data_IF_274963491709
#
_entry.id   IF_274963491709
#
_cell.length_a   1.000
_cell.length_b   1.000
_cell.length_c   1.000
_cell.angle_alpha   90.00
_cell.angle_beta   90.00
_cell.angle_gamma   90.00
#
_symmetry.space_group_name_H-M   'P 1'
#
loop_
_entity.id
_entity.type
_entity.pdbx_description
1 polymer ?
#
# COMPACT_ATOMS: atom_id res chain seq x y z
N UNK A 1 1.67 10.92 -2.25
CA UNK A 1 0.63 10.89 -1.43
C UNK A 1 0.63 10.99 -0.39
N UNK A 2 -0.32 10.77 0.34
CA UNK A 2 -0.60 10.28 1.65
C UNK A 2 -1.27 8.78 2.05
N UNK A 3 -0.79 8.26 3.50
CA UNK A 3 -1.20 7.29 4.11
C UNK A 3 -1.48 7.19 5.09
N UNK A 4 -2.90 6.86 5.78
CA UNK A 4 -3.30 6.60 7.18
C UNK A 4 -3.76 5.45 7.24
N UNK A 5 -2.75 4.67 8.14
CA UNK A 5 -3.16 3.51 8.55
C UNK A 5 -4.17 3.04 9.28
N UNK A 6 -4.82 2.36 9.86
CA UNK A 6 -6.13 2.05 11.18
C UNK A 6 -5.28 1.16 12.40
N UNK A 7 -3.86 0.53 11.33
CA UNK A 7 -3.47 -0.13 12.26
C UNK A 7 -1.72 -0.64 12.38
N UNK A 8 -1.24 -0.98 13.59
CA UNK A 8 0.23 -1.07 13.29
C UNK A 8 1.08 -2.36 14.16
N UNK A 9 1.99 -2.31 14.10
CA UNK A 9 2.84 -3.86 14.57
C UNK A 9 3.49 -3.10 15.92
N UNK A 10 3.79 -1.78 16.12
CA UNK A 10 4.05 -1.24 16.80
C UNK A 10 3.41 -0.39 18.15
N UNK A 11 3.93 -0.89 18.90
CA UNK A 11 3.13 0.07 20.24
C UNK A 11 3.04 1.83 19.82
N UNK A 12 3.81 2.45 18.52
CA UNK A 12 4.04 4.09 18.07
C UNK A 12 2.86 4.20 18.03
N UNK A 13 2.05 5.80 18.16
CA UNK A 13 1.04 6.35 17.84
C UNK A 13 1.30 6.03 15.98
N UNK A 14 0.03 5.86 15.41
CA UNK A 14 0.07 5.98 14.19
C UNK A 14 0.13 6.93 13.79
N UNK A 15 0.79 7.94 12.27
CA UNK A 15 0.71 8.62 11.78
C UNK A 15 0.36 8.77 10.47
N UNK A 16 0.19 9.95 9.85
CA UNK A 16 0.36 10.09 8.51
C UNK A 16 1.62 9.75 7.92
N UNK A 17 1.75 9.17 6.63
CA UNK A 17 2.97 8.67 5.91
C UNK A 17 2.93 9.16 4.69
N UNK A 18 4.12 9.88 4.29
CA UNK A 18 3.99 9.77 2.63
C UNK A 18 4.19 8.59 2.14
N UNK A 19 4.09 8.67 0.90
CA UNK A 19 3.85 7.67 0.15
C UNK A 19 4.60 7.87 -1.59
N UNK A 20 4.83 7.28 -2.39
CA UNK A 20 5.42 7.85 -3.97
C UNK A 20 5.40 6.30 -4.61
N UNK A 21 4.61 7.12 -5.92
CA UNK A 21 4.59 5.57 -6.58
C UNK A 21 4.84 5.78 -8.23
N UNK A 22 4.40 4.33 -9.25
CA UNK A 22 4.52 4.59 -9.71
C UNK A 22 3.22 3.78 -10.89
N UNK A 23 2.33 4.25 -11.89
CA UNK A 23 1.00 3.46 -12.37
C UNK A 23 1.74 3.27 -13.87
N UNK A 24 1.36 1.97 -14.22
CA UNK A 24 1.45 1.85 -15.66
C UNK A 24 0.40 2.50 -16.83
N UNK A 25 0.65 3.39 -17.78
CA UNK A 25 -0.18 4.24 -18.61
C UNK A 25 0.31 3.47 -20.00
N UNK A 26 -0.71 2.52 -20.55
CA UNK A 26 -0.48 2.07 -21.31
C UNK A 26 -1.96 2.02 -22.12
N UNK A 27 -2.13 2.20 -23.66
CA UNK A 27 -2.99 2.39 -24.90
C UNK A 27 -4.57 1.86 -24.60
N UNK A 28 -3.42 -0.03 -23.84
CA UNK A 28 -4.41 -0.47 -23.78
C UNK A 28 -5.24 -1.23 -22.56
N UNK A 29 -4.82 0.27 -21.46
CA UNK A 29 -5.15 -1.04 -20.46
C UNK A 29 -6.78 -0.28 -19.73
N UNK A 30 -7.47 0.77 -20.93
CA UNK A 30 -8.97 0.67 -20.74
C UNK A 30 -9.30 1.07 -19.20
N UNK A 31 -8.27 1.94 -18.57
CA UNK A 31 -8.39 3.16 -17.32
C UNK A 31 -8.46 1.88 -16.04
N UNK A 32 -7.59 0.98 -16.30
CA UNK A 32 -7.50 -0.43 -15.40
C UNK A 32 -6.08 -0.63 -14.97
N UNK A 33 -5.09 0.13 -14.58
CA UNK A 33 -3.80 -0.03 -15.23
C UNK A 33 -3.22 -0.61 -13.87
N UNK A 34 -2.11 -1.26 -13.77
CA UNK A 34 -0.78 -1.74 -12.27
C UNK A 34 -0.43 -0.61 -11.98
N UNK A 35 -0.16 -0.78 -10.90
CA UNK A 35 0.42 0.52 -10.26
C UNK A 35 1.45 -0.15 -8.97
N UNK A 36 2.51 0.18 -8.19
CA UNK A 36 3.19 0.19 -7.33
C UNK A 36 3.56 1.68 -6.70
N UNK A 37 3.56 1.48 -5.18
CA UNK A 37 3.90 2.86 -4.22
C UNK A 37 4.78 1.82 -3.46
N UNK A 38 5.18 2.88 -2.36
CA UNK A 38 6.16 2.60 -1.32
C UNK A 38 5.87 3.63 -0.50
N UNK A 39 5.43 3.03 0.69
CA UNK A 39 5.17 3.78 2.18
C UNK A 39 6.28 4.02 2.75
N UNK A 40 6.69 5.25 3.19
CA UNK A 40 7.68 5.18 4.32
C UNK A 40 7.31 5.67 5.74
N UNK A 41 7.40 5.03 6.86
CA UNK A 41 6.05 5.13 7.55
C UNK A 41 6.91 6.10 8.50
N UNK A 42 6.01 7.29 9.60
CA UNK A 42 6.70 8.15 9.65
C UNK A 42 6.60 8.06 11.66
N UNK A 43 6.18 7.14 12.08
CA UNK A 43 6.29 6.46 12.95
C UNK A 43 7.03 5.35 13.67
N UNK A 44 7.41 4.82 12.31
CA UNK A 44 8.27 3.25 12.51
C UNK A 44 9.70 3.49 11.82
N UNK A 45 10.84 2.49 12.62
CA UNK A 45 11.35 2.30 11.41
C UNK A 45 11.37 0.92 10.57
N UNK A 46 10.25 1.11 9.78
CA UNK A 46 9.85 0.18 8.65
C UNK A 46 9.16 1.26 7.45
N UNK A 47 8.79 0.02 6.16
CA UNK A 47 8.57 0.51 4.96
C UNK A 47 7.48 -0.37 4.65
N UNK A 48 6.49 -0.36 3.51
CA UNK A 48 5.83 -0.95 3.07
C UNK A 48 5.61 -0.86 1.65
N UNK A 49 5.57 -1.41 0.26
CA UNK A 49 5.57 -1.89 -0.97
C UNK A 49 4.55 -2.25 -0.88
N UNK A 50 3.34 -1.76 -2.16
CA UNK A 50 2.06 -2.30 -2.26
C UNK A 50 2.34 -2.30 -4.02
N UNK A 51 1.72 -3.24 -4.56
CA UNK A 51 1.67 -3.41 -5.45
C UNK A 51 0.37 -4.09 -6.11
N UNK A 52 -0.17 -3.51 -7.56
CA UNK A 52 -1.98 -3.82 -7.82
C UNK A 52 -2.13 -3.29 -8.96
N UNK A 53 -3.69 -3.26 -9.07
CA UNK A 53 -4.30 -3.03 -10.45
C UNK A 53 -6.01 -2.69 -9.62
N UNK A 54 -5.83 -1.25 -10.56
CA UNK A 54 -6.85 -1.11 -10.39
C UNK A 54 -8.14 -1.84 -10.86
N UNK A 55 -9.12 -2.04 -10.76
CA UNK A 55 -10.86 -2.39 -11.12
C UNK A 55 -11.93 -1.77 -11.48
N UNK A 56 -12.23 -1.82 -12.12
CA UNK A 56 -13.81 -1.36 -12.14
C UNK A 56 -14.78 -2.57 -12.59
N UNK A 57 -15.72 -2.68 -11.77
CA UNK A 57 -16.63 -3.99 -11.79
C UNK A 57 -18.49 -3.77 -12.66
N UNK A 58 -19.07 -4.42 -12.71
CA UNK A 58 -20.03 -4.68 -13.07
C UNK A 58 -21.22 -3.43 -13.06
N UNK A 59 -20.72 -3.01 -12.02
CA UNK A 59 -21.50 -1.99 -11.61
C UNK A 59 -21.29 -0.16 -11.80
N UNK A 60 -19.90 -0.30 -12.30
CA UNK A 60 -18.78 1.16 -12.61
C UNK A 60 -18.28 1.32 -11.51
N UNK A 61 -18.04 0.44 -10.44
CA UNK A 61 -17.29 0.98 -8.82
C UNK A 61 -15.80 0.98 -9.49
N UNK A 62 -15.05 1.19 -8.78
CA UNK A 62 -13.67 1.15 -8.58
C UNK A 62 -13.48 0.56 -7.59
N UNK A 63 -12.33 -0.45 -7.55
CA UNK A 63 -11.55 -1.37 -6.40
C UNK A 63 -10.21 -1.60 -6.78
N UNK A 64 -9.26 -1.30 -6.08
CA UNK A 64 -7.67 -1.74 -6.17
C UNK A 64 -7.43 -2.84 -5.62
N UNK A 65 -7.26 -3.94 -5.90
CA UNK A 65 -7.00 -5.10 -5.79
C UNK A 65 -5.26 -5.31 -5.59
N UNK A 66 -4.98 -4.84 -4.08
CA UNK A 66 -3.25 -4.95 -4.12
C UNK A 66 -2.93 -6.62 -2.95
N UNK A 67 -1.38 -6.10 -3.09
CA UNK A 67 -0.69 -7.14 -2.52
C UNK A 67 0.45 -6.28 -1.86
N UNK A 68 0.63 -6.55 -0.89
CA UNK A 68 2.04 -5.49 -0.08
C UNK A 68 2.88 -6.46 0.82
N UNK A 69 4.41 -5.88 0.65
CA UNK A 69 5.09 -6.21 1.41
C UNK A 69 5.80 -5.23 2.62
N UNK A 70 5.56 -5.20 3.94
CA UNK A 70 6.26 -4.94 5.19
C UNK A 70 7.32 -5.25 5.09
N UNK A 71 8.54 -4.61 5.09
CA UNK A 71 9.68 -4.57 5.84
C UNK A 71 10.15 -3.97 6.73
N UNK A 72 10.62 -4.49 7.98
CA UNK A 72 10.84 -4.28 9.69
C UNK A 72 12.15 -3.95 9.13
N UNK A 73 12.84 -2.68 9.87
CA UNK A 73 14.59 -2.94 10.32
C UNK A 73 14.60 -3.96 11.31
N UNK A 74 16.07 -4.37 10.93
CA UNK A 74 16.39 -5.31 11.88
C UNK A 74 17.77 -5.43 12.21
N UNK A 75 18.13 -5.54 13.55
CA UNK A 75 19.96 -4.79 13.90
C UNK A 75 21.04 -5.59 12.88
N UNK A 76 20.52 -6.69 12.13
CA UNK A 76 21.45 -7.48 11.45
C UNK A 76 21.07 -8.74 10.84
N UNK A 77 22.28 -8.76 9.43
CA UNK A 77 21.74 -9.68 8.43
C UNK A 77 21.00 -11.30 9.08
N UNK A 78 21.48 -11.35 9.85
CA UNK A 78 21.13 -12.82 10.70
C UNK A 78 19.44 -12.82 11.30
N UNK A 79 18.96 -12.09 11.14
CA UNK A 79 17.76 -11.82 11.69
C UNK A 79 16.47 -11.32 10.23
N UNK A 80 17.25 -11.35 8.65
CA UNK A 80 16.71 -10.50 7.62
C UNK A 80 15.40 -11.52 7.44
N UNK A 81 15.48 -13.35 8.18
CA UNK A 81 14.65 -14.10 7.41
C UNK A 81 13.17 -13.52 8.29
N UNK A 82 12.78 -12.74 9.31
CA UNK A 82 11.79 -12.29 10.27
C UNK A 82 11.07 -11.04 9.60
N UNK A 83 12.17 -10.48 8.97
CA UNK A 83 11.76 -9.05 8.79
C UNK A 83 10.67 -8.76 7.75
N UNK A 84 10.16 -9.27 6.91
CA UNK A 84 9.75 -9.86 5.61
C UNK A 84 7.97 -9.87 6.14
N UNK A 85 6.77 -9.28 5.95
CA UNK A 85 5.88 -9.80 6.42
C UNK A 85 4.92 -9.48 4.69
N UNK A 86 4.08 -10.15 4.84
CA UNK A 86 3.15 -10.16 3.57
C UNK A 86 1.56 -10.02 3.50
N UNK A 87 0.97 -9.16 2.89
CA UNK A 87 -0.66 -9.39 3.45
C UNK A 87 -1.35 -8.77 1.79
N UNK A 88 -2.15 -8.83 1.74
CA UNK A 88 -3.29 -8.27 0.44
C UNK A 88 -4.37 -6.98 1.67
N UNK A 89 -4.77 -5.97 0.53
CA UNK A 89 -5.56 -5.30 0.62
C UNK A 89 -6.66 -5.07 -0.61
N UNK A 90 -7.70 -4.39 -0.13
CA UNK A 90 -8.78 -4.12 -1.16
C UNK A 90 -9.28 -2.90 -1.00
N UNK A 91 -8.91 -1.73 -1.51
CA UNK A 91 -9.06 -0.56 -1.82
C UNK A 91 -10.24 -0.05 -2.53
N UNK A 92 -11.67 0.78 -1.94
CA UNK A 92 -12.44 1.54 -2.74
C UNK A 92 -12.36 2.90 -2.30
N UNK A 93 -12.91 3.55 -3.71
CA UNK A 93 -12.96 5.02 -3.45
C UNK A 93 -14.24 5.25 -2.17
N UNK A 94 -13.40 6.03 -1.66
CA UNK A 94 -14.51 6.98 -0.23
C UNK A 94 -14.96 8.00 -0.73
N UNK A 95 -16.14 7.39 -0.95
CA UNK A 95 -17.63 8.52 -0.91
C UNK A 95 -17.57 9.46 0.48
N UNK A 96 -17.67 10.57 -0.06
CA UNK A 96 -17.51 11.93 0.51
C UNK A 96 -18.74 12.31 0.60
N UNK A 97 -19.67 11.87 1.86
CA UNK A 97 -21.17 12.41 2.30
C UNK A 97 -20.74 13.99 2.27
N UNK A 98 -21.52 14.85 1.48
CA UNK A 98 -22.08 16.23 1.83
C UNK A 98 -22.65 16.72 2.62
#
# INVERSE_FOLDING_TARGET
GTYHTAVTATSNEIKVSPMQGFMQKGLNQKGQPTFGLTVNWSFSDSITVFTGQCFVDEDGKEVLKTMWLLRSHVENIKNDWKATRVGINVFTRLQLQE
#
